data_IF_309448539442
#
_entry.id   IF_309448539442
#
_cell.length_a   1.000
_cell.length_b   1.000
_cell.length_c   1.000
_cell.angle_alpha   90.00
_cell.angle_beta   90.00
_cell.angle_gamma   90.00
#
_symmetry.space_group_name_H-M   'P 1'
#
loop_
_entity.id
_entity.type
_entity.pdbx_description
1 polymer ?
#
# COMPACT_ATOMS: atom_id res chain seq x y z
N UNK A 1 -7.29 3.00 -25.36
CA UNK A 1 -7.66 1.58 -24.70
C UNK A 1 -7.51 1.45 -23.56
N UNK A 2 -8.54 0.54 -23.35
CA UNK A 2 -8.53 0.36 -21.54
C UNK A 2 -7.34 -0.48 -20.75
N UNK A 3 -7.01 0.34 -19.70
CA UNK A 3 -5.54 -0.19 -19.18
C UNK A 3 -6.21 -1.71 -18.61
N UNK A 4 -7.45 -2.10 -18.42
CA UNK A 4 -8.12 -3.25 -17.44
C UNK A 4 -8.92 -3.93 -18.30
N UNK A 5 -8.98 -5.21 -18.29
CA UNK A 5 -9.51 -6.09 -19.52
C UNK A 5 -11.24 -5.84 -19.44
N UNK A 6 -12.53 -6.22 -19.83
CA UNK A 6 -13.64 -6.40 -19.39
C UNK A 6 -13.78 -7.40 -17.96
N UNK A 7 -13.38 -8.68 -17.90
CA UNK A 7 -13.77 -9.55 -16.95
C UNK A 7 -13.23 -8.64 -15.38
N UNK A 8 -11.81 -8.35 -15.47
CA UNK A 8 -11.47 -6.99 -14.75
C UNK A 8 -12.70 -6.32 -13.71
N UNK A 9 -13.02 -5.44 -15.02
CA UNK A 9 -14.47 -4.55 -15.10
C UNK A 9 -15.23 -5.06 -14.36
N UNK A 10 -16.12 -6.22 -14.73
CA UNK A 10 -17.16 -6.48 -14.35
C UNK A 10 -16.96 -7.11 -13.19
N UNK A 11 -15.74 -7.66 -12.69
CA UNK A 11 -15.51 -8.55 -11.46
C UNK A 11 -16.03 -7.55 -9.99
N UNK A 12 -15.26 -6.25 -10.83
CA UNK A 12 -15.20 -5.22 -9.45
C UNK A 12 -16.46 -4.81 -9.51
N UNK A 13 -17.69 -4.31 -10.71
CA UNK A 13 -18.66 -4.15 -10.76
C UNK A 13 -19.66 -4.48 -9.90
N UNK A 14 -19.17 -5.94 -10.34
CA UNK A 14 -20.22 -7.35 -9.21
C UNK A 14 -19.71 -6.74 -7.56
N UNK A 15 -18.74 -6.39 -7.22
CA UNK A 15 -17.78 -6.55 -5.92
C UNK A 15 -18.18 -4.76 -5.69
N UNK A 16 -18.28 -4.23 -6.02
CA UNK A 16 -19.79 -2.72 -5.69
C UNK A 16 -20.24 -3.17 -5.11
N UNK A 17 -21.59 -3.54 -6.27
CA UNK A 17 -22.59 -4.08 -6.20
C UNK A 17 -22.90 -5.16 -4.71
N UNK A 18 -21.88 -6.12 -4.06
CA UNK A 18 -22.34 -6.92 -3.55
C UNK A 18 -21.88 -6.13 -2.00
N UNK A 19 -20.96 -5.27 -2.01
CA UNK A 19 -20.02 -4.82 -0.57
C UNK A 19 -20.14 -3.21 -1.60
N UNK A 20 -20.97 -2.62 -1.11
CA UNK A 20 -21.36 -1.11 -1.38
C UNK A 20 -20.15 -0.56 -1.24
N UNK A 21 -19.25 -0.05 0.19
CA UNK A 21 -18.15 0.40 0.66
C UNK A 21 -16.99 0.47 -0.51
N UNK A 22 -16.90 -0.91 -1.44
CA UNK A 22 -15.56 -1.21 -2.14
C UNK A 22 -15.88 0.00 -3.32
N UNK A 23 -16.66 0.68 -3.53
CA UNK A 23 -17.02 1.90 -4.32
C UNK A 23 -15.76 3.27 -3.63
N UNK A 24 -15.67 2.99 -2.33
CA UNK A 24 -14.08 3.68 -2.21
C UNK A 24 -12.84 3.49 -2.82
N UNK A 25 -12.59 2.11 -2.93
CA UNK A 25 -11.79 1.88 -4.13
C UNK A 25 -11.25 2.63 -5.37
N UNK A 26 -12.20 3.05 -6.15
CA UNK A 26 -12.36 3.85 -6.86
C UNK A 26 -12.48 5.24 -7.13
N UNK A 27 -11.69 5.85 -5.79
CA UNK A 27 -11.83 7.29 -5.87
C UNK A 27 -10.85 7.78 -7.01
N UNK A 28 -10.66 8.76 -7.71
CA UNK A 28 -9.51 9.06 -8.75
C UNK A 28 -8.31 8.93 -7.58
N UNK A 29 -8.27 9.77 -6.30
CA UNK A 29 -6.99 9.52 -5.64
C UNK A 29 -6.37 8.22 -4.94
N UNK A 30 -7.22 7.03 -5.09
CA UNK A 30 -6.98 5.90 -4.73
C UNK A 30 -6.68 5.09 -6.10
N UNK A 31 -7.19 5.36 -7.42
CA UNK A 31 -6.46 4.90 -8.62
C UNK A 31 -5.55 4.98 -8.53
N UNK A 32 -5.46 5.85 -9.01
CA UNK A 32 -3.69 6.92 -9.24
C UNK A 32 -2.91 6.59 -8.68
N UNK A 33 -3.09 6.58 -7.29
CA UNK A 33 -2.13 5.86 -6.32
C UNK A 33 -1.76 4.48 -6.73
N UNK A 34 -2.68 3.63 -6.65
CA UNK A 34 -2.22 2.64 -7.09
C UNK A 34 -1.66 2.29 -8.22
N UNK A 35 -2.41 2.86 -9.42
CA UNK A 35 -1.12 3.17 -11.07
C UNK A 35 0.43 3.12 -10.30
N UNK A 36 0.30 4.50 -9.62
CA UNK A 36 1.45 4.87 -9.73
C UNK A 36 2.68 3.50 -8.87
N UNK A 37 2.01 2.91 -7.96
CA UNK A 37 2.76 2.33 -7.28
C UNK A 37 3.15 1.06 -8.21
N UNK A 38 2.36 0.60 -8.84
CA UNK A 38 2.14 -0.91 -10.24
C UNK A 38 3.57 -0.39 -11.01
N UNK A 39 3.11 0.77 -11.51
CA UNK A 39 4.30 1.21 -12.53
C UNK A 39 5.44 1.40 -11.69
N UNK A 40 5.50 1.52 -10.39
CA UNK A 40 7.27 1.44 -9.74
C UNK A 40 7.76 0.50 -9.85
N UNK A 41 6.80 -0.40 -9.28
CA UNK A 41 7.07 -2.11 -8.63
C UNK A 41 7.53 -2.49 -9.64
N UNK A 42 6.79 -2.39 -11.56
CA UNK A 42 6.92 -3.06 -12.55
C UNK A 42 8.46 -2.14 -12.95
N UNK A 43 8.77 -1.06 -13.16
CA UNK A 43 9.94 -0.57 -13.49
C UNK A 43 11.05 -0.62 -12.46
N UNK A 44 11.35 -0.65 -11.20
CA UNK A 44 12.40 -0.97 -10.27
C UNK A 44 12.46 -2.53 -9.70
N UNK A 45 11.33 -2.85 -9.73
CA UNK A 45 11.18 -4.35 -9.21
C UNK A 45 10.75 -5.01 -10.18
N UNK A 46 10.79 -5.55 -11.51
CA UNK A 46 10.25 -6.05 -12.29
C UNK A 46 10.29 -7.94 -12.20
N UNK A 47 11.33 -8.28 -11.30
CA UNK A 47 11.90 -9.39 -10.56
C UNK A 47 10.69 -9.99 -9.07
N UNK A 48 10.37 -9.32 -8.81
CA UNK A 48 9.64 -9.29 -7.57
C UNK A 48 8.59 -10.87 -7.87
N UNK A 49 8.71 -11.92 -7.28
CA UNK A 49 7.95 -12.99 -7.79
C UNK A 49 6.43 -13.39 -6.53
N UNK A 50 7.23 -13.28 -5.14
CA UNK A 50 6.29 -13.06 -3.90
C UNK A 50 6.28 -11.87 -3.43
N UNK A 51 5.15 -11.41 -3.48
CA UNK A 51 4.44 -10.22 -3.09
C UNK A 51 3.49 -10.12 -1.57
N UNK A 52 3.65 -9.63 -0.76
CA UNK A 52 2.58 -9.72 0.20
C UNK A 52 2.20 -7.85 0.68
N UNK A 53 1.22 -7.64 0.46
CA UNK A 53 0.01 -6.39 0.56
C UNK A 53 -0.72 -6.45 1.59
N UNK A 54 -0.29 -5.81 2.82
CA UNK A 54 -0.48 -4.88 4.08
C UNK A 54 -1.91 -3.94 3.76
N UNK A 55 -2.89 -4.05 4.79
CA UNK A 55 -4.04 -3.12 4.11
C UNK A 55 -4.68 -3.34 2.72
N UNK A 56 -4.84 -4.82 2.92
CA UNK A 56 -5.27 -5.18 0.95
C UNK A 56 -6.71 -4.69 0.56
N UNK A 57 -7.69 -4.71 1.92
CA UNK A 57 -8.63 -4.32 1.66
C UNK A 57 -9.51 -5.31 0.46
N UNK A 58 -10.16 -4.40 -0.41
CA UNK A 58 -11.06 -5.41 -1.35
C UNK A 58 -9.79 -5.95 -2.23
N UNK A 59 -8.63 -5.98 -2.36
CA UNK A 59 -7.84 -6.26 -2.86
C UNK A 59 -7.41 -5.82 -4.34
N UNK A 60 -8.16 -4.62 -4.97
CA UNK A 60 -7.96 -4.06 -6.06
C UNK A 60 -6.62 -3.71 -6.19
N UNK A 61 -5.75 -3.21 -5.65
CA UNK A 61 -4.52 -2.78 -5.93
C UNK A 61 -3.73 -4.44 -6.48
N UNK A 62 -3.76 -5.50 -5.57
CA UNK A 62 -3.58 -7.16 -5.60
C UNK A 62 -3.88 -7.12 -7.45
N UNK A 63 -5.17 -6.68 -7.71
CA UNK A 63 -5.76 -7.11 -9.09
C UNK A 63 -4.96 -6.45 -9.89
N UNK A 64 -4.62 -4.80 -9.23
CA UNK A 64 -3.96 -3.92 -10.38
C UNK A 64 -2.44 -4.11 -10.83
N UNK A 65 -1.94 -4.65 -10.07
CA UNK A 65 -0.43 -5.41 -9.28
C UNK A 65 -0.49 -6.56 -10.70
N UNK A 66 -1.20 -7.74 -10.89
CA UNK A 66 -1.26 -8.58 -11.60
C UNK A 66 -1.49 -8.50 -12.50
N UNK A 67 -2.20 -7.41 -12.94
CA UNK A 67 -2.42 -7.28 -14.20
C UNK A 67 -1.18 -6.89 -14.79
N UNK A 68 -0.18 -6.02 -14.63
CA UNK A 68 1.23 -5.60 -14.85
C UNK A 68 2.23 -6.13 -14.65
N UNK A 69 1.99 -7.38 -13.78
CA UNK A 69 2.98 -8.47 -13.42
C UNK A 69 2.07 -9.78 -13.21
N UNK A 70 1.99 -10.45 -14.48
CA UNK A 70 0.95 -12.00 -14.20
C UNK A 70 1.52 -13.40 -13.50
N UNK A 71 2.96 -12.94 -13.67
CA UNK A 71 3.57 -14.12 -13.06
C UNK A 71 3.79 -13.97 -11.27
N UNK A 72 2.82 -13.08 -10.75
CA UNK A 72 3.66 -13.02 -9.47
C UNK A 72 2.45 -13.37 -8.32
N UNK A 73 2.90 -14.33 -7.31
CA UNK A 73 1.77 -14.51 -6.57
C UNK A 73 1.81 -13.19 -5.14
N UNK A 74 0.86 -13.36 -4.96
CA UNK A 74 0.23 -12.08 -3.96
C UNK A 74 -0.31 -12.64 -2.74
N UNK A 75 -0.05 -12.08 -1.55
CA UNK A 75 -1.26 -12.43 -0.35
C UNK A 75 -1.36 -11.15 0.10
N UNK A 76 -2.58 -11.40 0.13
CA UNK A 76 -3.43 -10.01 0.70
C UNK A 76 -3.66 -9.97 2.28
N UNK A 77 -3.42 -9.37 3.11
CA UNK A 77 -3.33 -9.25 4.68
C UNK A 77 -4.22 -8.08 5.27
N UNK A 78 -4.98 -8.05 6.01
CA UNK A 78 -6.14 -6.84 6.45
C UNK A 78 -6.68 -7.87 7.55
N UNK A 79 -7.13 -6.71 8.59
CA UNK A 79 -7.86 -6.92 9.68
C UNK A 79 -9.50 -7.05 9.54
N UNK A 80 -9.86 -6.65 8.94
CA UNK A 80 -11.20 -6.45 7.82
C UNK A 80 -11.42 -7.34 7.27
N UNK A 81 -12.69 -8.41 7.90
CA UNK A 81 -12.55 -9.45 7.04
C UNK A 81 -13.87 -9.55 5.92
N UNK A 82 -14.53 -8.50 6.06
CA UNK A 82 -15.24 -8.07 4.56
C UNK A 82 -14.83 -7.99 3.12
N UNK A 83 -13.93 -7.15 3.55
CA UNK A 83 -13.03 -6.59 2.27
C UNK A 83 -12.21 -7.43 2.17
N UNK A 84 -11.13 -8.71 3.06
CA UNK A 84 -10.59 -9.37 2.55
C UNK A 84 -10.99 -10.83 2.06
N UNK A 85 -12.21 -11.46 2.42
CA UNK A 85 -12.99 -11.99 1.68
C UNK A 85 -13.24 -11.75 0.40
N UNK A 86 -13.39 -10.99 -0.04
CA UNK A 86 -13.96 -10.63 -1.20
C UNK A 86 -12.54 -10.86 -2.29
N UNK A 87 -11.15 -10.17 -1.67
CA UNK A 87 -9.94 -10.65 -2.21
C UNK A 87 -9.44 -11.82 -2.07
N UNK A 88 -9.98 -12.54 -1.46
CA UNK A 88 -9.75 -14.40 -1.29
C UNK A 88 -9.94 -15.14 -2.33
N UNK A 89 -11.02 -14.47 -3.11
CA UNK A 89 -11.58 -15.02 -4.52
C UNK A 89 -9.99 -15.33 -5.32
N UNK A 90 -9.18 -14.26 -5.28
CA UNK A 90 -8.46 -14.58 -6.43
C UNK A 90 -7.22 -14.68 -5.69
N UNK A 91 -6.89 -14.51 -4.71
CA UNK A 91 -5.69 -14.31 -3.75
C UNK A 91 -5.54 -14.95 -2.71
N UNK A 92 -4.33 -15.73 -2.35
CA UNK A 92 -4.18 -15.33 -1.10
C UNK A 92 -4.46 -14.63 -0.18
N UNK A 93 -4.81 -15.11 1.55
CA UNK A 93 -4.92 -14.23 2.38
C UNK A 93 -4.61 -14.44 3.78
N UNK A 94 -4.59 -13.80 4.87
CA UNK A 94 -4.47 -14.01 5.98
C UNK A 94 -4.78 -12.55 6.40
N UNK A 95 -5.91 -13.01 7.57
CA UNK A 95 -7.07 -12.17 8.01
C UNK A 95 -6.13 -12.03 9.65
N UNK A 96 -6.35 -11.02 9.78
CA UNK A 96 -5.04 -10.18 11.43
C UNK A 96 -4.41 -8.69 11.32
N UNK A 97 -4.31 -8.19 11.99
CA UNK A 97 -3.43 -7.20 11.78
C UNK A 97 -1.61 -7.42 11.71
N UNK A 98 -1.14 -6.63 11.11
CA UNK A 98 -0.31 -6.77 10.69
C UNK A 98 1.25 -7.17 10.96
N UNK A 99 1.24 -5.98 12.29
CA UNK A 99 1.88 -6.33 13.70
C UNK A 99 2.52 -7.74 13.88
N UNK A 100 1.44 -8.53 13.62
CA UNK A 100 1.80 -9.81 14.14
C UNK A 100 1.88 -11.30 13.21
N UNK A 101 2.02 -10.63 12.06
CA UNK A 101 2.12 -10.97 11.06
C UNK A 101 3.10 -12.10 10.83
N UNK A 102 3.19 -13.18 10.68
CA UNK A 102 4.49 -14.53 10.75
C UNK A 102 5.26 -14.18 9.41
N UNK A 103 6.26 -14.15 8.68
CA UNK A 103 6.81 -14.55 7.35
C UNK A 103 7.27 -15.53 7.02
N UNK A 104 6.74 -16.48 6.81
CA UNK A 104 7.04 -18.34 6.57
C UNK A 104 8.55 -18.59 5.95
N UNK A 105 8.44 -17.10 4.84
CA UNK A 105 9.50 -17.44 3.93
C UNK A 105 9.96 -16.35 2.58
N UNK A 106 11.58 -16.37 2.20
CA UNK A 106 11.57 -15.56 0.86
C UNK A 106 10.18 -14.91 0.29
N UNK A 107 10.05 -13.77 1.15
CA UNK A 107 9.22 -12.28 0.62
C UNK A 107 9.99 -11.72 -0.62
N UNK A 108 9.77 -11.30 -1.53
CA UNK A 108 10.77 -10.49 -2.57
C UNK A 108 10.29 -9.14 -1.76
N UNK A 109 9.13 -8.99 -1.87
CA UNK A 109 8.47 -7.72 -2.01
C UNK A 109 7.53 -7.38 -1.31
N UNK A 110 7.38 -6.53 -0.16
CA UNK A 110 6.13 -6.14 0.89
C UNK A 110 5.53 -4.62 0.69
N UNK A 111 3.98 -4.91 0.63
CA UNK A 111 3.82 -3.55 0.29
C UNK A 111 2.73 -2.93 1.27
N UNK A 112 3.02 -2.10 1.58
CA UNK A 112 1.66 -1.34 2.60
C UNK A 112 1.54 -0.16 2.29
N UNK A 113 -0.35 0.06 1.87
CA UNK A 113 -0.62 1.19 1.67
C UNK A 113 -1.76 1.72 2.48
N UNK A 114 -1.70 1.78 4.16
CA UNK A 114 -2.28 1.83 4.61
C UNK A 114 -1.52 2.54 5.86
N UNK A 115 -0.70 2.49 5.73
CA UNK A 115 0.79 3.88 7.43
C UNK A 115 0.34 4.43 7.67
N UNK A 116 -1.07 5.52 6.93
CA UNK A 116 -1.37 6.59 7.72
C UNK A 116 -2.20 6.13 9.11
N UNK A 117 -2.69 4.96 8.73
CA UNK A 117 -3.75 4.73 9.79
C UNK A 117 -3.43 3.70 10.64
N UNK A 118 -1.69 3.32 10.82
CA UNK A 118 -1.42 2.61 11.71
C UNK A 118 -0.89 4.01 12.94
N UNK A 119 -0.30 3.61 14.53
CA UNK A 119 0.08 4.02 15.26
C UNK A 119 1.65 3.42 14.55
N UNK A 120 2.40 4.39 15.58
CA UNK A 120 3.98 4.67 15.21
C UNK A 120 4.57 3.04 15.56
N UNK A 121 4.04 2.74 17.02
CA UNK A 121 4.51 1.44 17.73
C UNK A 121 3.93 0.38 17.08
N UNK A 122 2.73 0.52 15.94
CA UNK A 122 2.17 -0.63 14.95
C UNK A 122 3.00 -0.72 13.80
N UNK A 123 2.95 0.33 13.56
CA UNK A 123 4.50 0.73 12.05
C UNK A 123 5.57 -0.43 12.44
N UNK A 124 6.43 0.35 13.81
CA UNK A 124 7.43 0.32 13.92
C UNK A 124 7.58 -1.54 14.24
N UNK A 125 6.26 -2.18 14.91
CA UNK A 125 6.56 -3.65 14.87
C UNK A 125 6.47 -4.57 13.86
N UNK A 126 5.55 -3.61 12.97
CA UNK A 126 5.32 -4.35 11.20
C UNK A 126 6.23 -4.31 10.69
N UNK A 127 7.36 -3.05 10.72
CA UNK A 127 8.40 -2.73 9.92
C UNK A 127 9.63 -3.78 10.56
N UNK A 128 9.48 -4.06 11.70
CA UNK A 128 10.67 -4.76 12.27
C UNK A 128 10.54 -6.21 11.94
N UNK A 129 9.62 -6.69 11.85
CA UNK A 129 9.20 -7.91 11.34
C UNK A 129 9.50 -8.49 10.19
N UNK A 130 9.89 -6.99 8.76
CA UNK A 130 10.27 -7.43 7.64
C UNK A 130 11.42 -8.58 7.55
N UNK A 131 11.44 -9.16 6.70
CA UNK A 131 12.64 -10.63 6.65
C UNK A 131 13.56 -9.23 6.13
N UNK A 132 14.78 -9.76 6.13
CA UNK A 132 16.33 -9.16 5.32
C UNK A 132 16.31 -9.78 4.19
N UNK A 133 16.75 -8.80 3.11
CA UNK A 133 16.62 -9.09 2.10
C UNK A 133 15.15 -9.10 1.55
N UNK A 134 15.08 -8.41 1.72
CA UNK A 134 13.35 -7.84 1.35
C UNK A 134 12.93 -6.67 1.07
N UNK A 135 12.57 -6.15 -0.26
CA UNK A 135 11.91 -4.79 -0.85
C UNK A 135 10.85 -4.49 0.00
N UNK A 136 10.71 -3.31 0.26
CA UNK A 136 9.20 -2.93 0.70
C UNK A 136 8.76 -1.26 0.30
N UNK A 137 7.58 -1.20 0.15
CA UNK A 137 7.20 0.05 -0.44
C UNK A 137 5.80 0.22 0.32
N UNK A 138 5.86 1.07 0.68
CA UNK A 138 5.13 2.07 1.46
C UNK A 138 4.67 3.68 0.98
N UNK A 139 3.22 3.93 1.61
CA UNK A 139 2.62 5.02 1.06
C UNK A 139 1.64 5.54 2.45
N UNK A 140 2.17 6.99 2.50
CA UNK A 140 1.39 7.49 2.95
C UNK A 140 1.16 9.05 2.33
N UNK A 141 0.19 9.32 2.98
CA UNK A 141 -0.37 11.20 2.82
C UNK A 141 -0.16 12.50 4.07
N UNK A 142 -0.82 13.61 3.03
CA UNK A 142 -1.12 14.46 4.27
C UNK A 142 -2.07 15.16 4.51
N UNK A 143 -3.29 13.97 4.47
CA UNK A 143 -4.59 14.65 4.81
C UNK A 143 -4.58 14.61 6.30
N UNK A 144 -4.46 15.23 6.95
CA UNK A 144 -4.87 15.22 8.51
C UNK A 144 -6.28 15.94 8.25
N UNK A 145 -7.26 15.30 7.46
CA UNK A 145 -8.39 16.23 8.09
C UNK A 145 -9.02 14.43 8.29
N UNK A 146 -9.15 13.52 7.78
CA UNK A 146 -9.49 12.19 8.35
C UNK A 146 -8.66 11.73 9.67
N UNK A 147 -9.66 11.73 10.55
CA UNK A 147 -9.44 11.46 11.75
C UNK A 147 -9.14 10.06 12.12
N UNK A 148 -8.89 8.74 11.19
CA UNK A 148 -8.42 7.68 11.35
C UNK A 148 -6.69 7.78 10.93
N UNK A 149 -6.57 9.09 10.32
CA UNK A 149 -5.29 9.12 9.62
C UNK A 149 -4.18 9.99 10.86
N UNK A 150 -3.75 8.82 12.11
CA UNK A 150 -3.13 9.21 12.98
C UNK A 150 -1.72 9.62 12.80
N UNK A 151 -1.40 8.85 11.72
CA UNK A 151 0.22 8.71 11.05
C UNK A 151 0.40 9.79 9.34
N UNK A 152 -0.71 11.00 9.32
CA UNK A 152 -0.63 11.59 8.64
C UNK A 152 0.91 12.14 8.72
N UNK A 153 1.66 13.32 7.42
CA UNK A 153 3.11 13.79 7.39
C UNK A 153 2.69 14.72 7.21
N UNK A 154 3.21 16.06 6.96
CA UNK A 154 3.14 17.22 6.43
C UNK A 154 4.49 17.03 5.33
N UNK A 155 5.77 15.98 4.86
CA UNK A 155 6.71 16.43 3.79
C UNK A 155 6.41 14.76 3.81
N UNK A 156 7.39 14.74 2.36
CA UNK A 156 7.95 13.34 2.44
C UNK A 156 9.48 12.93 2.85
N UNK A 157 10.07 14.13 3.94
CA UNK A 157 11.43 13.89 4.69
C UNK A 157 10.64 13.19 5.53
N UNK A 158 9.62 13.48 6.60
CA UNK A 158 9.26 13.67 7.55
C UNK A 158 8.48 12.10 7.26
N UNK A 159 7.81 11.67 6.36
CA UNK A 159 7.31 10.61 5.86
C UNK A 159 8.24 9.23 6.12
N UNK A 160 9.47 9.66 5.18
CA UNK A 160 10.93 8.89 4.98
C UNK A 160 11.49 8.54 6.40
N UNK A 161 11.57 9.64 7.02
CA UNK A 161 11.78 9.35 8.58
C UNK A 161 10.93 8.51 9.06
N UNK A 162 9.87 8.74 10.08
CA UNK A 162 8.63 8.13 10.32
C UNK A 162 8.53 6.76 9.90
N UNK A 163 8.91 6.70 8.36
CA UNK A 163 8.75 5.18 7.90
C UNK A 163 10.12 4.06 7.96
N UNK A 164 11.16 4.97 8.36
CA UNK A 164 12.31 3.97 8.81
C UNK A 164 13.45 3.95 7.30
N UNK A 165 12.86 4.87 6.59
CA UNK A 165 13.45 4.43 5.21
C UNK A 165 15.27 4.17 4.88
N UNK A 166 15.36 3.32 5.06
CA UNK A 166 17.10 2.83 4.63
C UNK A 166 17.25 2.51 3.63
N UNK A 167 18.49 2.38 2.48
CA UNK A 167 18.34 2.16 1.51
C UNK A 167 17.69 2.47 0.79
N UNK A 168 17.42 3.83 0.38
CA UNK A 168 16.25 3.99 -0.43
C UNK A 168 16.49 3.93 -2.02
N UNK A 169 15.33 2.75 -2.75
CA UNK A 169 15.75 2.77 -3.89
C UNK A 169 14.94 4.27 -4.75
N UNK A 170 13.60 4.43 -4.36
CA UNK A 170 13.29 5.25 -4.83
C UNK A 170 12.11 6.32 -4.47
N UNK A 171 11.90 7.38 -4.03
CA UNK A 171 10.91 7.55 -3.31
C UNK A 171 10.12 9.27 -3.98
N UNK A 172 9.26 9.64 -3.48
CA UNK A 172 8.19 10.51 -4.45
C UNK A 172 7.14 11.13 -4.25
N UNK A 173 6.58 12.03 -4.65
CA UNK A 173 4.81 12.83 -4.39
C UNK A 173 4.09 12.58 -5.34
N UNK A 174 2.93 12.19 -5.06
CA UNK A 174 2.12 12.49 -6.15
C UNK A 174 0.88 13.27 -5.85
N UNK A 175 0.63 14.64 -6.16
CA UNK A 175 -0.06 15.58 -6.14
C UNK A 175 -1.44 15.36 -6.91
N UNK A 176 -2.66 15.55 -5.63
CA UNK A 176 -3.65 15.68 -6.20
C UNK A 176 -4.98 16.53 -5.83
N UNK A 177 -5.90 17.08 -6.88
CA UNK A 177 -6.47 18.76 -5.79
C UNK A 177 -7.82 17.41 -5.35
N UNK A 178 -8.24 17.78 -4.02
CA UNK A 178 -9.14 17.85 -3.17
C UNK A 178 -10.58 18.93 -3.47
N UNK A 179 -11.05 18.53 -2.19
CA UNK A 179 -12.12 19.37 -2.23
C UNK A 179 -12.34 21.08 -2.22
N UNK A 180 -13.09 21.66 -2.87
CA UNK A 180 -12.58 23.22 -3.04
C UNK A 180 -12.82 23.87 -1.73
N UNK A 181 -12.00 24.37 -1.77
CA UNK A 181 -11.75 25.50 -0.04
C UNK A 181 -12.50 26.60 -0.26
N UNK A 182 -13.42 26.96 0.47
CA UNK A 182 -13.83 28.50 0.11
C UNK A 182 -13.44 29.73 0.67
N UNK A 183 -12.52 29.27 1.77
CA UNK A 183 -11.81 30.48 2.58
C UNK A 183 -10.89 30.85 1.87
N UNK A 184 -9.82 30.29 1.20
CA UNK A 184 -8.82 30.26 0.41
C UNK A 184 -9.31 30.70 -1.69
N UNK A 185 -10.39 29.65 -1.48
CA UNK A 185 -10.84 30.66 -3.00
C UNK A 185 -10.49 28.88 -4.12
N UNK A 186 -9.72 28.27 -3.85
CA UNK A 186 -9.20 27.11 -4.15
C UNK A 186 -9.21 25.86 -3.83
N UNK A 187 -9.07 25.19 -5.01
CA UNK A 187 -9.28 23.32 -4.36
C UNK A 187 -7.90 23.39 -3.39
N UNK A 188 -8.17 22.00 -2.12
CA UNK A 188 -7.03 21.59 -1.17
C UNK A 188 -6.11 20.94 -2.54
N UNK A 189 -4.85 21.17 -2.01
CA UNK A 189 -3.68 19.79 -2.44
C UNK A 189 -3.86 18.74 -1.60
N UNK A 190 -3.58 17.75 -2.00
CA UNK A 190 -3.13 17.05 -0.89
C UNK A 190 -1.80 15.89 -1.72
N UNK A 191 -0.64 15.44 -0.99
CA UNK A 191 0.19 15.17 -1.26
C UNK A 191 -0.32 13.69 -1.13
N UNK A 192 0.09 12.78 -1.81
CA UNK A 192 0.18 10.87 -1.74
C UNK A 192 1.87 10.72 -1.52
N UNK A 193 2.67 10.88 -0.22
CA UNK A 193 3.76 9.69 -0.41
C UNK A 193 4.15 8.40 -0.69
N UNK A 194 5.39 8.45 -1.42
CA UNK A 194 5.67 6.70 -1.84
C UNK A 194 7.56 6.39 -1.64
N UNK A 195 7.49 5.67 -1.13
CA UNK A 195 9.37 5.45 -0.83
C UNK A 195 9.05 3.62 -1.43
N UNK A 196 10.60 3.15 -1.70
CA UNK A 196 10.71 1.85 -2.00
C UNK A 196 11.53 1.44 -0.90
N UNK A 197 12.05 0.81 -0.08
CA UNK A 197 13.34 0.89 0.50
C UNK A 197 14.02 -0.50 0.64
N UNK A 198 14.71 -0.96 1.20
CA UNK A 198 15.40 -2.60 0.88
C UNK A 198 16.16 -2.64 2.89
N UNK A 199 15.91 -3.60 2.96
CA UNK A 199 15.76 -4.71 4.05
C UNK A 199 17.18 -5.30 4.24
N UNK A 200 18.24 -5.06 4.41
CA UNK A 200 19.29 -5.92 4.76
C UNK A 200 19.72 -6.20 5.59
N UNK A 201 20.63 -7.04 5.68
CA UNK A 201 21.14 -7.94 6.94
C UNK A 201 21.85 -6.91 8.19
N UNK A 202 22.25 -5.57 7.89
CA UNK A 202 22.61 -4.71 8.89
C UNK A 202 21.96 -4.42 9.48
N UNK A 203 20.65 -4.01 9.58
CA UNK A 203 19.84 -3.54 10.07
C UNK A 203 19.42 -4.50 11.34
N UNK A 204 19.19 -5.43 11.73
CA UNK A 204 19.27 -6.83 12.73
C UNK A 204 20.63 -6.45 13.82
N UNK A 205 21.70 -5.63 13.27
CA UNK A 205 23.16 -6.04 14.14
C UNK A 205 23.10 -4.97 14.85
N UNK A 206 22.39 -3.60 14.51
CA UNK A 206 22.73 -2.49 15.15
C UNK A 206 21.19 -1.94 16.55
N UNK A 207 20.84 -2.95 16.28
CA UNK A 207 19.19 -2.98 17.33
C UNK A 207 19.64 -3.55 18.54
N UNK A 208 20.98 -4.45 18.49
CA UNK A 208 21.36 -5.44 19.82
C UNK A 208 22.22 -4.94 20.92
N UNK A 209 22.36 -4.24 20.81
CA UNK A 209 23.70 -3.36 21.59
C UNK A 209 23.01 -1.80 22.35
#
# INVERSE_FOLDING_TARGET
MLKYDNEQIIDWMNGVRENPDMVNCFWASQIHSKEWLCDWVKSFLPSANRVIIFGSWYGVLADMLHTKLPNIQIMCVDKDKTPLMWSARKHAYWLGEMQYFEYETNVDLVINTSTEHLTQWEYDTWHDNIPANTYYVVQGNNDFREKDHIRACNSLEEFKEKSHIVNCLHSGVLEYEGPWDKIENKPTVYERYMAIGFKDNYDRKNKSN
#
